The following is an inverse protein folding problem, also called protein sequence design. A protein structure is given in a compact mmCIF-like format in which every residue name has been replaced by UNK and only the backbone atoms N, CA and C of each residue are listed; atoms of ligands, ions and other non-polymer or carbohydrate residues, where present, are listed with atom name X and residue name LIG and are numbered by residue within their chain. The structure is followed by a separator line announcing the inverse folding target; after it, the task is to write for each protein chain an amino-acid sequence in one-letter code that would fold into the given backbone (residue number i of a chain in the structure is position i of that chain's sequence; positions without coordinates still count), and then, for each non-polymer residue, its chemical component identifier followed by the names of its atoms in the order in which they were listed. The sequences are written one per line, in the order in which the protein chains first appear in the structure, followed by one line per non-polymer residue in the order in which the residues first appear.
data_IF_442977715331
#
_entry.id   IF_442977715331
#
_cell.length_a   1.000
_cell.length_b   1.000
_cell.length_c   1.000
_cell.angle_alpha   90.00
_cell.angle_beta   90.00
_cell.angle_gamma   90.00
#
_symmetry.space_group_name_H-M   'P 1'
#
loop_
_entity.id
_entity.type
_entity.pdbx_description
1 polymer ?
#
# COMPACT_ATOMS: atom_id res chain seq x y z
N UNK A 1 -4.87 15.76 11.13
CA UNK A 1 -4.18 15.04 11.63
C UNK A 1 -4.64 13.76 12.49
N UNK A 2 -5.67 14.32 13.17
CA UNK A 2 -6.15 13.20 14.49
C UNK A 2 -7.33 12.33 13.49
N UNK A 3 -8.25 12.30 12.59
CA UNK A 3 -9.18 11.76 11.94
C UNK A 3 -8.92 10.11 11.25
N UNK A 4 -7.49 10.33 10.86
CA UNK A 4 -6.78 9.34 9.79
C UNK A 4 -6.70 8.15 10.78
N UNK A 5 -6.13 8.19 11.51
CA UNK A 5 -5.90 7.20 12.82
C UNK A 5 -7.23 6.99 13.71
N UNK A 6 -8.70 7.49 13.41
CA UNK A 6 -9.86 6.93 13.94
C UNK A 6 -10.46 5.71 12.64
N UNK A 7 -9.64 6.57 11.28
CA UNK A 7 -10.09 5.32 10.51
C UNK A 7 -9.49 3.88 10.49
N UNK A 8 -8.37 3.65 10.95
CA UNK A 8 -7.58 2.65 11.16
C UNK A 8 -8.27 1.93 12.33
N UNK A 9 -8.94 2.20 13.34
CA UNK A 9 -9.39 1.07 14.50
C UNK A 9 -10.68 0.57 13.54
N UNK A 10 -11.04 1.05 12.94
CA UNK A 10 -12.23 0.50 12.13
C UNK A 10 -12.04 -0.62 11.26
N UNK A 11 -10.89 -0.57 10.90
CA UNK A 11 -10.48 -1.68 9.38
C UNK A 11 -9.78 -3.27 10.24
N UNK A 12 -9.99 -4.42 9.64
CA UNK A 12 -9.08 -5.24 10.35
C UNK A 12 -7.89 -5.17 9.55
N UNK A 13 -6.74 -5.88 10.23
CA UNK A 13 -5.66 -6.61 9.53
C UNK A 13 -4.15 -5.40 9.50
N UNK A 14 -3.36 -5.83 9.14
CA UNK A 14 -2.31 -5.14 9.16
C UNK A 14 -2.13 -3.56 8.29
N UNK A 15 -2.29 -2.29 8.82
CA UNK A 15 -2.02 -1.08 7.65
C UNK A 15 -0.53 -0.66 7.90
N UNK A 16 -0.27 -0.20 6.28
CA UNK A 16 0.56 -0.13 5.66
C UNK A 16 0.62 0.96 4.98
N UNK A 17 1.90 2.48 4.96
CA UNK A 17 1.66 3.38 3.71
C UNK A 17 2.84 2.70 3.01
N UNK A 18 2.26 2.56 1.57
CA UNK A 18 3.04 2.45 0.43
C UNK A 18 3.47 3.84 -0.01
N UNK A 19 4.69 3.73 -0.62
CA UNK A 19 4.69 4.89 -1.65
C UNK A 19 5.81 4.53 -2.64
N UNK A 20 5.33 5.28 -3.49
CA UNK A 20 5.61 5.18 -5.45
C UNK A 20 6.67 6.59 -5.81
N UNK A 21 6.93 5.56 -6.87
CA UNK A 21 7.91 6.64 -7.65
C UNK A 21 7.96 6.45 -8.96
N UNK A 22 7.62 7.00 -9.77
CA UNK A 22 8.46 7.18 -11.16
C UNK A 22 7.46 6.55 -12.04
N UNK A 23 7.70 5.63 -13.03
CA UNK A 23 6.22 5.15 -13.78
C UNK A 23 5.81 3.65 -13.28
N UNK A 24 6.57 3.37 -12.47
CA UNK A 24 5.73 2.07 -11.55
C UNK A 24 4.19 1.98 -10.82
N UNK A 25 4.29 3.69 -11.01
CA UNK A 25 2.43 4.28 -10.21
C UNK A 25 1.37 3.73 -11.59
N UNK A 26 1.78 3.71 -12.49
CA UNK A 26 0.80 2.79 -13.56
C UNK A 26 0.54 1.38 -13.74
N UNK A 27 1.85 0.32 -12.87
CA UNK A 27 1.72 -0.62 -13.04
C UNK A 27 0.49 -1.47 -12.19
N UNK A 28 -0.03 -2.44 -12.49
CA UNK A 28 -1.00 -2.91 -11.60
C UNK A 28 -0.79 -3.73 -10.48
N UNK A 29 0.34 -3.64 -9.78
CA UNK A 29 1.32 -4.12 -9.33
C UNK A 29 0.57 -5.13 -7.87
N UNK A 30 -0.15 -3.67 -7.35
CA UNK A 30 -1.13 -4.13 -6.15
C UNK A 30 -1.99 -5.31 -6.47
N UNK A 31 -2.42 -5.37 -7.54
CA UNK A 31 -3.34 -6.51 -7.54
C UNK A 31 -2.54 -8.06 -8.04
N UNK A 32 -1.86 -7.90 -8.62
CA UNK A 32 -0.73 -8.87 -8.98
C UNK A 32 -0.23 -9.54 -7.58
N UNK A 33 0.93 -8.93 -6.90
CA UNK A 33 0.90 -9.09 -5.23
C UNK A 33 -0.71 -9.82 -4.71
N UNK A 34 -1.65 -9.21 -4.42
CA UNK A 34 -2.86 -9.78 -4.07
C UNK A 34 -3.27 -10.92 -4.40
N UNK A 35 -3.65 -10.76 -5.88
CA UNK A 35 -3.59 -12.50 -6.57
C UNK A 35 -2.60 -13.74 -6.19
N UNK A 36 -1.52 -13.31 -5.97
CA UNK A 36 -0.02 -13.99 -5.84
C UNK A 36 -0.02 -14.68 -4.17
N UNK A 37 -0.25 -13.93 -3.75
CA UNK A 37 -0.60 -13.76 -1.82
C UNK A 37 -1.71 -14.15 -1.29
N UNK A 38 -3.05 -14.20 -2.24
CA UNK A 38 -4.15 -14.18 -1.62
C UNK A 38 -4.47 -13.42 -0.53
N UNK A 39 -3.97 -12.13 -1.12
CA UNK A 39 -4.15 -11.14 -0.14
C UNK A 39 -5.29 -10.04 -0.45
N UNK A 40 -6.52 -9.63 0.41
CA UNK A 40 -7.32 -8.21 0.18
C UNK A 40 -6.58 -7.32 0.64
N UNK A 41 -6.25 -6.23 -0.30
CA UNK A 41 -5.95 -4.83 0.01
C UNK A 41 -7.22 -4.01 0.42
N UNK A 42 -7.38 -3.10 1.28
CA UNK A 42 -8.27 -2.33 1.12
C UNK A 42 -7.37 -1.10 1.32
N UNK A 43 -7.81 0.12 0.39
CA UNK A 43 -8.06 1.60 0.41
C UNK A 43 -8.38 2.38 1.10
N UNK A 44 -7.69 2.87 2.12
CA UNK A 44 -7.86 3.53 3.52
C UNK A 44 -7.61 5.36 3.17
N UNK A 45 -6.90 5.96 2.49
CA UNK A 45 -6.37 7.03 1.83
C UNK A 45 -5.29 7.03 1.02
N UNK A 46 -5.28 7.94 -0.17
CA UNK A 46 -4.49 7.53 -1.05
C UNK A 46 -4.31 9.28 -2.08
N UNK A 47 -3.04 9.29 -2.67
CA UNK A 47 -2.97 10.46 -3.45
C UNK A 47 -2.02 10.10 -4.33
N UNK A 48 -2.03 10.27 -5.86
CA UNK A 48 -1.22 10.41 -6.67
C UNK A 48 -0.85 11.82 -7.00
N UNK A 49 0.28 12.31 -7.64
CA UNK A 49 0.72 13.62 -8.06
C UNK A 49 2.04 13.52 -8.75
N UNK A 50 2.51 14.51 -9.04
CA UNK A 50 3.63 14.35 -9.73
C UNK A 50 4.20 15.21 -9.24
N UNK A 51 5.83 15.10 -9.18
CA UNK A 51 7.07 15.81 -8.46
C UNK A 51 7.83 16.27 -10.24
N UNK A 52 7.88 17.48 -10.22
CA UNK A 52 7.94 18.02 -11.61
C UNK A 52 7.35 17.10 -12.32
N UNK A 53 8.22 16.76 -13.47
CA UNK A 53 7.53 15.26 -14.42
C UNK A 53 7.91 13.73 -14.18
N UNK A 54 7.80 13.76 -12.58
CA UNK A 54 8.25 12.27 -12.05
C UNK A 54 6.43 12.01 -11.30
N UNK A 55 6.12 10.88 -11.42
CA UNK A 55 4.77 10.49 -10.86
C UNK A 55 5.07 10.00 -9.19
N UNK A 56 4.58 10.31 -8.33
CA UNK A 56 4.56 10.03 -7.61
C UNK A 56 3.25 9.77 -6.67
N UNK A 57 3.29 8.22 -5.96
CA UNK A 57 1.79 8.10 -4.92
C UNK A 57 2.68 8.02 -3.45
N UNK A 58 1.27 7.94 -2.66
CA UNK A 58 1.26 7.63 -1.43
C UNK A 58 -0.28 6.96 -1.17
N UNK A 59 -0.56 5.57 -1.23
CA UNK A 59 -1.33 4.94 -0.35
C UNK A 59 -1.22 4.64 0.47
N UNK A 60 -2.48 4.55 1.66
CA UNK A 60 -2.81 3.97 2.77
C UNK A 60 -3.36 3.23 3.08
N UNK A 61 -3.11 1.88 3.52
CA UNK A 61 -3.76 0.26 2.98
C UNK A 61 -3.65 -0.44 3.78
N UNK A 62 -4.91 -1.47 4.09
CA UNK A 62 -5.47 -2.30 5.70
C UNK A 62 -4.52 -3.74 4.46
N UNK A 63 -4.00 -4.49 4.87
CA UNK A 63 -3.48 -5.65 4.06
C UNK A 63 -4.59 -7.14 5.23
N UNK A 64 -5.73 -7.63 5.02
CA UNK A 64 -6.29 -8.84 5.11
C UNK A 64 -6.07 -9.95 4.81
N UNK A 65 -5.93 -11.11 5.36
CA UNK A 65 -6.12 -12.76 5.08
C UNK A 65 -4.64 -13.40 4.01
N UNK A 66 -4.51 -14.10 3.91
CA UNK A 66 -3.18 -15.03 2.92
C UNK A 66 -1.73 -14.35 4.01
N UNK A 67 -0.99 -14.23 3.31
CA UNK A 67 0.83 -13.92 3.75
C UNK A 67 1.14 -12.78 3.78
N UNK A 68 0.79 -12.30 4.69
CA UNK A 68 1.43 -10.40 4.93
C UNK A 68 2.72 -9.76 4.71
N UNK A 69 3.18 -10.99 4.94
CA UNK A 69 5.20 -10.81 5.35
C UNK A 69 5.79 -11.10 3.51
N UNK A 70 5.22 -12.00 3.31
CA UNK A 70 5.37 -12.55 1.86
C UNK A 70 5.14 -11.32 1.06
N UNK A 71 3.49 -10.60 0.80
CA UNK A 71 3.16 -9.44 0.56
C UNK A 71 3.66 -8.19 0.59
N UNK A 72 4.57 -8.27 1.60
CA UNK A 72 5.33 -7.18 1.81
C UNK A 72 6.74 -7.12 1.10
N UNK A 73 7.33 -8.31 1.39
CA UNK A 73 8.16 -9.01 0.69
C UNK A 73 8.17 -8.20 -1.15
N UNK A 74 7.30 -8.91 -1.66
CA UNK A 74 6.81 -8.65 -3.16
C UNK A 74 7.25 -6.83 -3.28
N UNK A 75 5.89 -5.96 -2.52
CA UNK A 75 5.64 -5.37 -2.89
C UNK A 75 7.20 -4.31 -2.49
N UNK A 76 7.71 -4.33 -1.87
CA UNK A 76 9.41 -3.76 -1.85
C UNK A 76 10.66 -4.55 -2.93
N UNK A 77 10.24 -5.68 -3.36
CA UNK A 77 11.09 -6.37 -4.75
C UNK A 77 10.85 -5.34 -5.82
N UNK A 78 9.21 -5.01 -6.09
CA UNK A 78 8.88 -4.47 -6.79
C UNK A 78 9.18 -2.67 -6.92
N UNK A 79 9.81 -2.51 -5.95
CA UNK A 79 10.50 -1.31 -5.66
C UNK A 79 9.59 -0.34 -4.86
N UNK A 80 8.40 -0.84 -3.87
CA UNK A 80 7.52 -0.01 -3.36
C UNK A 80 8.62 0.60 -1.74
N UNK A 81 8.14 1.40 -1.67
CA UNK A 81 8.78 1.25 -0.28
C UNK A 81 7.09 1.02 0.59
N UNK A 82 7.65 -0.03 1.42
CA UNK A 82 6.38 0.03 2.93
C UNK A 82 7.00 0.63 4.14
N UNK A 83 5.70 1.45 4.77
CA UNK A 83 6.38 1.27 6.23
C UNK A 83 4.88 0.84 6.82
N UNK A 84 5.30 0.46 7.89
CA UNK A 84 4.25 -0.10 8.69
C UNK A 84 3.70 1.14 9.46
N UNK A 85 2.26 0.91 9.65
CA UNK A 85 1.39 1.97 10.22
C UNK A 85 0.65 1.62 11.86
N UNK A 86 0.22 0.34 11.22
CA UNK A 86 -0.34 -0.62 12.63
C UNK A 86 0.06 -2.05 11.94
N UNK A 87 0.70 -2.94 13.28
CA UNK A 87 0.69 -4.16 13.09
C UNK A 87 -1.20 -4.72 13.41
#
# INVERSE_FOLDING_TARGET
ENDQYADFANVPGRIVRLTFVGERTYEPFLTRVARNTGMDFNILSGRIDRIKDTPYGQLILSLVGGNQDDAIAQLVEHGVTVEELRA
#
